data_IF_739999252437
#
_entry.id   IF_739999252437
#
_cell.length_a   1.000
_cell.length_b   1.000
_cell.length_c   1.000
_cell.angle_alpha   90.00
_cell.angle_beta   90.00
_cell.angle_gamma   90.00
#
_symmetry.space_group_name_H-M   'P 1'
#
loop_
_entity.id
_entity.type
_entity.pdbx_description
1 polymer ?
#
# COMPACT_ATOMS: atom_id res chain seq x y z
N UNK A 1 -62.95 0.96 68.90
CA UNK A 1 -63.97 0.20 67.96
C UNK A 1 -63.61 -0.09 66.43
N UNK A 2 -63.93 -1.71 66.03
CA UNK A 2 -63.56 -2.32 64.98
C UNK A 2 -61.99 -1.40 64.00
N UNK A 3 -61.91 -2.86 63.83
CA UNK A 3 -60.67 -3.35 62.99
C UNK A 3 -61.16 -3.05 61.49
N UNK A 4 -60.35 -2.25 60.67
CA UNK A 4 -60.29 -2.89 59.01
C UNK A 4 -58.97 -2.76 58.54
N UNK A 5 -58.09 -4.57 58.31
CA UNK A 5 -56.77 -4.24 57.90
C UNK A 5 -57.10 -4.29 56.53
N UNK A 6 -55.56 -3.42 55.92
CA UNK A 6 -54.86 -3.17 54.37
C UNK A 6 -53.94 -3.99 53.87
N UNK A 7 -54.36 -4.93 53.30
CA UNK A 7 -52.94 -6.06 52.76
C UNK A 7 -52.17 -5.00 51.89
N UNK A 8 -50.97 -4.94 52.04
CA UNK A 8 -50.04 -4.12 50.80
C UNK A 8 -49.06 -5.49 50.66
N UNK A 9 -49.28 -5.63 49.31
CA UNK A 9 -48.09 -6.42 49.20
C UNK A 9 -46.75 -5.87 48.80
N UNK A 10 -45.80 -6.63 48.89
CA UNK A 10 -44.43 -6.71 48.36
C UNK A 10 -44.03 -6.28 47.31
N UNK A 11 -43.97 -5.72 46.50
CA UNK A 11 -42.95 -5.94 45.05
C UNK A 11 -41.45 -6.02 45.30
N UNK A 12 -41.01 -7.06 44.86
CA UNK A 12 -39.58 -7.38 44.56
C UNK A 12 -39.15 -7.06 43.51
N UNK A 13 -38.01 -5.95 43.68
CA UNK A 13 -37.49 -4.98 42.83
C UNK A 13 -35.99 -6.10 42.72
N UNK A 14 -36.29 -6.38 41.58
CA UNK A 14 -34.72 -7.50 40.89
C UNK A 14 -33.94 -5.78 40.89
N UNK A 15 -32.66 -6.18 41.16
CA UNK A 15 -31.28 -5.51 41.14
C UNK A 15 -30.73 -5.84 39.95
N UNK A 16 -31.05 -5.22 39.19
CA UNK A 16 -30.38 -5.65 37.69
C UNK A 16 -28.78 -5.28 37.61
N UNK A 17 -27.92 -6.02 37.86
CA UNK A 17 -26.28 -5.87 37.96
C UNK A 17 -26.72 -5.25 36.34
N UNK A 18 -25.85 -4.41 36.41
CA UNK A 18 -24.97 -3.40 35.13
C UNK A 18 -23.41 -4.05 34.92
N UNK A 19 -23.90 -5.16 34.24
CA UNK A 19 -22.11 -5.76 33.64
C UNK A 19 -21.74 -4.72 32.42
N UNK A 20 -20.80 -3.91 32.75
CA UNK A 20 -19.90 -3.13 31.84
C UNK A 20 -19.68 -3.81 30.78
N UNK A 21 -19.99 -4.14 29.80
CA UNK A 21 -19.48 -4.02 28.33
C UNK A 21 -18.87 -2.83 27.98
N UNK A 22 -17.20 -2.60 28.52
CA UNK A 22 -16.89 -1.85 27.58
C UNK A 22 -16.53 -2.40 26.22
N UNK A 23 -17.49 -1.75 25.32
CA UNK A 23 -16.84 -1.98 23.80
C UNK A 23 -15.72 -1.45 23.44
N UNK A 24 -14.57 -1.80 23.50
CA UNK A 24 -13.53 -1.54 22.77
C UNK A 24 -13.82 -1.52 21.39
N UNK A 25 -14.14 -0.12 20.55
CA UNK A 25 -14.27 -0.05 19.35
C UNK A 25 -12.79 -0.28 18.65
N UNK A 26 -12.72 -1.07 17.99
CA UNK A 26 -11.71 -1.30 17.11
C UNK A 26 -11.36 -0.30 16.26
N UNK A 27 -10.84 0.63 16.19
CA UNK A 27 -10.68 1.91 14.68
C UNK A 27 -9.80 0.48 14.19
N UNK A 28 -10.43 0.82 12.88
CA UNK A 28 -10.03 0.13 11.82
C UNK A 28 -9.27 1.51 11.00
N UNK A 29 -7.44 1.94 11.74
CA UNK A 29 -7.31 2.68 11.21
C UNK A 29 -6.80 1.78 9.44
N UNK A 30 -7.03 3.38 8.67
CA UNK A 30 -7.02 3.30 7.59
C UNK A 30 -5.07 3.43 7.35
N UNK A 31 -4.39 3.29 6.08
CA UNK A 31 -3.21 3.75 6.16
C UNK A 31 -3.74 5.30 5.60
N UNK A 32 -3.06 6.25 5.94
CA UNK A 32 -3.65 7.55 5.42
C UNK A 32 -2.60 7.99 4.34
N UNK A 33 -3.23 8.04 3.37
CA UNK A 33 -1.89 8.70 2.13
C UNK A 33 -1.12 6.93 1.09
N UNK A 34 -0.94 7.34 0.04
CA UNK A 34 -0.08 6.29 -0.57
C UNK A 34 1.43 6.16 -0.34
N UNK A 35 1.42 7.65 0.42
CA UNK A 35 3.10 8.14 0.73
C UNK A 35 3.15 8.67 2.19
N UNK A 36 4.26 8.68 2.40
CA UNK A 36 4.85 10.11 4.02
C UNK A 36 5.10 8.95 4.93
N UNK A 37 5.34 9.39 5.98
CA UNK A 37 6.29 8.90 7.18
C UNK A 37 4.91 8.22 7.52
N UNK A 38 3.91 7.57 7.52
CA UNK A 38 2.51 6.68 8.50
C UNK A 38 2.90 5.64 7.53
N UNK A 39 3.04 5.71 6.00
CA UNK A 39 3.12 4.58 5.37
C UNK A 39 4.48 4.23 5.32
N UNK A 40 5.24 4.77 5.14
CA UNK A 40 6.15 4.20 5.24
C UNK A 40 7.11 3.70 6.80
N UNK A 41 6.07 3.82 8.30
CA UNK A 41 6.28 3.34 9.31
C UNK A 41 5.07 1.91 9.19
N UNK A 42 4.03 2.06 8.60
CA UNK A 42 3.03 1.00 8.59
C UNK A 42 4.40 -0.24 7.27
N UNK A 43 5.01 0.25 6.03
CA UNK A 43 5.59 -0.59 5.43
C UNK A 43 6.87 -1.25 5.53
N UNK A 44 7.20 -0.62 7.04
CA UNK A 44 8.49 -0.93 8.21
C UNK A 44 8.06 -2.02 8.97
N UNK A 45 6.67 -1.75 9.54
CA UNK A 45 7.14 -2.68 10.82
C UNK A 45 6.00 -3.43 10.61
N UNK A 46 5.09 -2.99 10.22
CA UNK A 46 3.86 -4.52 9.94
C UNK A 46 4.57 -5.81 9.41
N UNK A 47 3.36 -6.37 10.18
CA UNK A 47 4.03 -7.99 9.97
C UNK A 47 3.55 -8.60 8.44
N UNK A 48 4.38 -9.19 8.02
CA UNK A 48 4.28 -9.48 6.90
C UNK A 48 3.32 -11.25 7.44
N UNK A 49 2.23 -11.16 6.56
CA UNK A 49 1.21 -12.16 6.99
C UNK A 49 1.04 -13.11 5.29
N UNK A 50 1.24 -12.66 4.21
CA UNK A 50 1.39 -13.03 3.17
C UNK A 50 2.47 -13.25 2.18
N UNK A 51 2.75 -14.00 1.37
CA UNK A 51 3.44 -13.39 0.25
C UNK A 51 3.20 -14.34 -1.19
N UNK A 52 2.77 -13.68 -1.93
CA UNK A 52 2.28 -14.43 -3.67
C UNK A 52 3.38 -14.09 -4.60
N UNK A 53 3.23 -14.47 -5.67
CA UNK A 53 3.68 -14.40 -6.96
C UNK A 53 2.73 -13.37 -7.20
N UNK A 54 2.74 -11.99 -8.24
CA UNK A 54 2.59 -11.45 -9.08
C UNK A 54 2.66 -11.95 -10.34
N UNK A 55 1.33 -12.71 -11.17
CA UNK A 55 1.69 -13.47 -12.13
C UNK A 55 1.84 -12.42 -13.95
N UNK A 56 2.42 -10.84 -13.39
CA UNK A 56 2.54 -10.04 -14.68
C UNK A 56 3.82 -9.66 -14.41
N UNK A 57 4.68 -9.56 -15.51
CA UNK A 57 6.24 -9.04 -15.31
C UNK A 57 7.12 -9.69 -15.67
N UNK A 58 8.58 -9.49 -16.03
CA UNK A 58 9.62 -10.45 -16.18
C UNK A 58 10.54 -10.77 -14.66
N UNK A 59 10.53 -9.53 -14.00
CA UNK A 59 11.13 -9.61 -12.98
C UNK A 59 10.90 -10.47 -11.71
N UNK A 60 9.47 -11.25 -11.74
CA UNK A 60 8.92 -11.83 -10.57
C UNK A 60 8.45 -10.74 -9.51
N UNK A 61 8.01 -9.79 -9.15
CA UNK A 61 7.70 -9.34 -8.25
C UNK A 61 6.33 -10.15 -7.33
N UNK A 62 6.40 -9.64 -6.19
CA UNK A 62 5.81 -10.57 -5.24
C UNK A 62 4.71 -9.72 -4.32
N UNK A 63 3.38 -9.96 -4.37
CA UNK A 63 2.81 -9.19 -3.40
C UNK A 63 2.33 -9.85 -2.33
N UNK A 64 2.76 -8.89 -1.17
CA UNK A 64 3.01 -8.96 0.39
C UNK A 64 1.74 -8.45 0.50
N UNK A 65 0.87 -9.60 1.46
CA UNK A 65 0.23 -9.09 2.80
C UNK A 65 0.57 -8.70 3.91
N UNK A 66 0.16 -7.49 4.45
CA UNK A 66 1.04 -6.86 5.82
C UNK A 66 -0.19 -6.59 6.59
N UNK A 67 0.16 -6.66 7.83
CA UNK A 67 -0.61 -6.52 8.88
C UNK A 67 -0.21 -5.59 10.04
N UNK A 68 -1.08 -4.59 10.91
CA UNK A 68 -0.34 -3.77 11.58
C UNK A 68 -1.34 -3.27 12.50
N UNK A 69 -1.63 -3.96 14.05
CA UNK A 69 -2.67 -3.16 15.10
C UNK A 69 -4.23 -3.15 14.16
N UNK A 70 -4.28 -4.72 13.40
CA UNK A 70 -5.40 -4.93 12.89
C UNK A 70 -5.88 -4.61 11.31
N UNK A 71 -4.52 -3.39 11.04
CA UNK A 71 -4.98 -2.56 10.05
C UNK A 71 -4.24 -4.13 9.00
N UNK A 72 -5.09 -4.08 7.97
CA UNK A 72 -4.51 -5.58 6.76
C UNK A 72 -4.34 -4.26 5.79
N UNK A 73 -3.08 -4.45 4.39
CA UNK A 73 -2.79 -3.91 3.18
C UNK A 73 -1.75 -5.00 2.66
N UNK A 74 -2.12 -4.32 1.55
CA UNK A 74 -1.05 -5.12 0.53
C UNK A 74 0.05 -4.16 0.32
N UNK A 75 1.79 -4.37 0.06
CA UNK A 75 2.80 -3.95 -0.98
C UNK A 75 3.52 -4.95 -1.76
N UNK A 76 3.53 -4.70 -2.83
CA UNK A 76 4.70 -5.33 -3.64
C UNK A 76 6.42 -5.10 -3.26
N UNK A 77 6.72 -6.62 -2.99
CA UNK A 77 7.80 -6.89 -2.52
C UNK A 77 9.35 -7.14 -3.69
N UNK A 78 9.86 -6.37 -4.20
CA UNK A 78 11.07 -6.80 -5.21
C UNK A 78 12.46 -7.16 -4.54
N UNK A 79 12.90 -7.81 -4.74
CA UNK A 79 14.76 -8.64 -4.50
C UNK A 79 15.84 -8.13 -5.50
N UNK A 80 14.90 -8.54 -7.06
CA UNK A 80 15.55 -8.02 -7.99
C UNK A 80 17.08 -7.43 -7.96
N UNK A 81 18.48 -7.80 -7.92
CA UNK A 81 19.67 -6.78 -8.18
C UNK A 81 20.87 -7.21 -9.08
N UNK A 82 19.96 -6.97 -10.33
CA UNK A 82 20.81 -7.54 -11.79
C UNK A 82 22.25 -6.19 -11.83
N UNK A 83 23.21 -6.49 -12.51
CA UNK A 83 24.19 -5.73 -13.37
C UNK A 83 24.72 -6.13 -14.13
N UNK A 84 24.77 -5.68 -15.78
CA UNK A 84 25.64 -6.72 -16.68
C UNK A 84 26.42 -5.68 -17.44
N UNK A 85 27.92 -5.46 -17.47
CA UNK A 85 28.51 -4.51 -17.91
C UNK A 85 28.67 -4.99 -19.56
N UNK A 86 28.60 -3.80 -20.70
CA UNK A 86 28.52 -3.58 -21.46
C UNK A 86 27.64 -3.75 -22.24
N UNK A 87 26.98 -4.57 -23.59
CA UNK A 87 26.04 -3.91 -24.20
C UNK A 87 24.86 -4.85 -23.75
N UNK A 88 23.27 -4.67 -23.09
CA UNK A 88 22.55 -4.97 -23.12
C UNK A 88 21.51 -5.08 -24.09
N UNK A 89 21.16 -6.42 -24.66
CA UNK A 89 19.66 -5.96 -25.58
C UNK A 89 18.93 -6.41 -24.58
N UNK A 90 17.62 -5.13 -25.00
CA UNK A 90 16.47 -5.66 -24.56
C UNK A 90 15.40 -5.26 -25.60
N UNK A 91 14.42 -5.78 -25.32
CA UNK A 91 12.97 -5.47 -26.50
C UNK A 91 12.85 -4.64 -26.91
N UNK A 92 12.83 -3.31 -26.05
CA UNK A 92 12.88 -2.22 -26.44
C UNK A 92 14.39 -0.82 -26.57
N UNK A 93 15.21 -1.80 -27.48
CA UNK A 93 16.60 -1.41 -27.53
C UNK A 93 17.91 -1.98 -26.71
N UNK A 94 18.64 -1.28 -26.38
CA UNK A 94 20.35 -1.30 -26.24
C UNK A 94 20.07 -0.80 -24.95
N UNK A 95 20.73 -1.15 -24.17
CA UNK A 95 21.16 -0.64 -22.67
C UNK A 95 22.98 -1.01 -22.41
N UNK A 96 23.64 0.22 -21.75
CA UNK A 96 24.95 0.19 -21.62
C UNK A 96 24.94 0.37 -20.52
N UNK A 97 25.63 -1.26 -20.07
CA UNK A 97 25.98 -1.25 -17.95
C UNK A 97 24.68 -1.31 -17.44
N UNK A 98 23.70 -2.26 -18.19
CA UNK A 98 22.40 -2.61 -17.66
C UNK A 98 22.55 -2.67 -15.85
N UNK A 99 21.50 -2.08 -15.53
CA UNK A 99 21.07 -2.19 -14.13
C UNK A 99 19.73 -2.58 -14.17
N UNK A 100 18.84 -3.30 -13.19
CA UNK A 100 17.82 -3.47 -12.17
C UNK A 100 18.10 -4.29 -11.24
N UNK A 101 17.71 -2.85 -10.30
CA UNK A 101 17.99 -3.20 -8.81
C UNK A 101 16.85 -2.49 -7.97
N UNK A 102 15.98 -3.30 -6.43
CA UNK A 102 15.39 -3.07 -5.97
C UNK A 102 15.84 -1.73 -5.19
N UNK A 103 17.06 -1.49 -5.18
CA UNK A 103 17.55 -0.06 -4.72
C UNK A 103 17.51 1.14 -4.94
N UNK A 104 16.91 1.22 -6.71
CA UNK A 104 16.40 2.19 -7.66
C UNK A 104 14.50 2.58 -7.44
N UNK A 105 13.87 1.36 -6.84
CA UNK A 105 12.64 1.67 -6.37
C UNK A 105 12.36 2.54 -5.65
N UNK A 106 13.70 2.41 -4.24
CA UNK A 106 13.89 3.03 -3.00
C UNK A 106 14.64 4.44 -3.13
N UNK A 107 15.29 4.63 -4.33
CA UNK A 107 16.03 5.77 -4.56
C UNK A 107 15.06 6.37 -5.48
N UNK A 108 13.88 6.16 -6.16
CA UNK A 108 12.66 6.62 -6.95
C UNK A 108 12.10 7.25 -5.79
N UNK A 109 11.53 6.74 -4.81
CA UNK A 109 10.57 7.28 -3.97
C UNK A 109 11.38 8.43 -2.84
N UNK A 110 12.50 8.47 -2.87
CA UNK A 110 13.02 9.42 -1.89
C UNK A 110 13.44 10.40 -2.46
N UNK A 111 13.61 10.54 -3.73
CA UNK A 111 14.00 12.04 -4.71
C UNK A 111 12.77 12.33 -5.25
N UNK A 112 11.63 11.21 -4.93
CA UNK A 112 9.93 12.13 -5.18
C UNK A 112 9.42 12.52 -4.35
N UNK A 113 10.09 12.49 -3.46
CA UNK A 113 9.60 12.96 -1.69
C UNK A 113 10.79 14.20 -1.58
N UNK A 114 11.98 14.20 -2.38
CA UNK A 114 12.77 15.00 -1.66
C UNK A 114 12.42 16.63 -2.74
N UNK A 115 11.71 16.46 -4.04
CA UNK A 115 11.30 17.67 -5.07
C UNK A 115 10.11 17.51 -4.82
N UNK A 116 9.32 17.01 -4.03
CA UNK A 116 7.71 17.14 -3.69
C UNK A 116 6.76 16.81 -4.79
N UNK A 117 7.33 15.82 -5.81
CA UNK A 117 6.45 16.03 -6.82
C UNK A 117 5.41 14.93 -6.94
N UNK A 118 5.19 13.77 -5.57
CA UNK A 118 4.03 13.16 -4.79
C UNK A 118 3.22 12.55 -5.84
N UNK A 119 3.99 11.49 -6.81
CA UNK A 119 3.58 10.31 -6.97
C UNK A 119 4.35 8.74 -7.27
N UNK A 120 5.29 8.83 -6.47
CA UNK A 120 5.79 7.61 -6.25
C UNK A 120 5.40 7.10 -4.93
N UNK A 121 4.76 6.01 -4.77
CA UNK A 121 4.07 5.24 -3.77
C UNK A 121 5.51 5.24 -2.71
N UNK A 122 4.85 5.12 -1.59
CA UNK A 122 5.90 5.11 0.01
C UNK A 122 6.67 3.62 -0.53
N UNK A 123 7.91 4.04 -0.66
CA UNK A 123 9.03 2.61 -0.60
C UNK A 123 9.85 2.19 0.03
N UNK A 124 10.29 1.39 0.82
CA UNK A 124 11.21 1.16 1.69
C UNK A 124 11.92 0.22 1.49
N UNK A 125 13.14 0.21 2.05
CA UNK A 125 13.87 -0.87 1.95
C UNK A 125 13.21 -2.26 3.44
N UNK A 126 13.09 -3.59 2.75
CA UNK A 126 12.62 -4.32 4.09
C UNK A 126 13.38 -5.88 3.57
N UNK A 127 13.38 -6.57 4.68
CA UNK A 127 13.75 -8.02 4.88
C UNK A 127 12.70 -8.36 5.41
N UNK A 128 12.73 -9.87 3.59
CA UNK A 128 11.70 -10.90 4.37
C UNK A 128 12.68 -12.48 3.87
N UNK A 129 11.81 -13.09 4.34
CA UNK A 129 12.81 -14.40 4.14
C UNK A 129 14.25 -14.77 3.96
N UNK A 130 15.53 -14.25 4.39
CA UNK A 130 16.67 -13.71 4.23
C UNK A 130 17.11 -12.88 2.78
N UNK A 131 15.98 -12.65 2.20
CA UNK A 131 16.63 -11.23 1.33
C UNK A 131 16.25 -9.95 1.80
N UNK A 132 16.58 -9.09 0.95
CA UNK A 132 16.82 -7.77 0.78
C UNK A 132 16.04 -6.90 -0.14
N UNK A 133 15.03 -6.13 0.17
CA UNK A 133 14.45 -5.54 -1.00
C UNK A 133 13.52 -4.57 -1.04
N UNK A 134 12.95 -3.85 -1.95
CA UNK A 134 12.26 -2.79 -2.00
C UNK A 134 10.46 -3.21 -1.53
N UNK A 135 9.90 -2.56 -0.47
CA UNK A 135 8.73 -3.04 -0.54
C UNK A 135 7.99 -1.56 -0.63
N UNK A 136 7.15 -1.54 -1.61
CA UNK A 136 6.12 -0.59 -2.02
C UNK A 136 4.89 -0.57 -1.78
N UNK A 137 4.44 0.42 -1.31
CA UNK A 137 2.69 0.74 -0.80
C UNK A 137 2.36 0.02 -2.50
N UNK A 138 1.11 -0.73 -2.09
CA UNK A 138 0.29 -1.29 -3.18
C UNK A 138 -1.27 0.11 -2.95
N UNK A 139 -1.41 0.33 -4.71
CA UNK A 139 -2.31 0.63 -4.76
C UNK A 139 -3.68 0.36 -4.99
N UNK A 140 -5.14 0.53 -4.72
CA UNK A 140 -5.99 -0.07 -4.98
C UNK A 140 -6.16 1.00 -6.74
N UNK A 141 -6.38 0.01 -7.49
CA UNK A 141 -6.54 0.81 -9.49
C UNK A 141 -7.65 -0.51 -9.59
N UNK A 142 -8.41 0.09 -10.93
CA UNK A 142 -9.00 -0.55 -11.51
C UNK A 142 -8.22 -1.72 -12.67
N UNK A 143 -7.61 -1.49 -13.07
CA UNK A 143 -7.11 -1.81 -14.46
C UNK A 143 -5.44 -0.73 -14.50
N UNK A 144 -4.34 -0.91 -15.03
CA UNK A 144 -3.35 -0.40 -15.62
C UNK A 144 -3.60 -0.01 -16.84
N UNK A 145 -2.31 0.90 -17.41
CA UNK A 145 -2.55 1.82 -18.80
C UNK A 145 -2.78 1.61 -19.74
N UNK A 146 -2.09 -0.12 -20.25
CA UNK A 146 -2.29 -0.69 -20.95
C UNK A 146 -3.64 -1.09 -21.38
N UNK A 147 -4.13 -2.01 -20.22
CA UNK A 147 -5.70 -2.38 -20.31
C UNK A 147 -7.08 -1.45 -20.44
N UNK A 148 -6.26 0.08 -20.14
CA UNK A 148 -7.10 1.54 -20.37
C UNK A 148 -7.13 1.40 -22.11
N UNK A 149 -5.83 1.69 -22.37
CA UNK A 149 -5.52 1.56 -23.91
C UNK A 149 -6.57 0.61 -24.49
N UNK A 150 -6.36 -0.55 -24.44
CA UNK A 150 -6.27 -1.97 -24.91
C UNK A 150 -8.05 -1.72 -24.86
N UNK A 151 -8.72 -1.13 -23.69
CA UNK A 151 -10.29 -1.41 -24.18
C UNK A 151 -10.45 0.05 -24.68
N UNK A 152 -9.96 0.86 -25.19
CA UNK A 152 -10.17 2.10 -25.71
C UNK A 152 -10.79 2.88 -25.07
N UNK A 153 -11.16 3.16 -23.66
CA UNK A 153 -11.39 3.99 -22.89
C UNK A 153 -10.72 5.31 -22.23
N UNK A 154 -11.53 6.06 -22.87
CA UNK A 154 -10.92 7.91 -22.53
C UNK A 154 -11.22 8.30 -20.83
N UNK A 155 -9.57 8.77 -20.60
CA UNK A 155 -10.08 9.69 -19.07
C UNK A 155 -11.43 10.17 -18.89
N UNK A 156 -12.23 9.84 -17.89
CA UNK A 156 -13.07 11.01 -17.68
C UNK A 156 -12.70 12.58 -17.34
N UNK A 157 -12.06 12.73 -17.16
CA UNK A 157 -11.17 14.14 -17.27
C UNK A 157 -9.89 14.29 -17.89
N UNK A 158 -10.01 14.67 -19.77
CA UNK A 158 -9.19 14.68 -20.39
C UNK A 158 -7.68 15.50 -19.75
N UNK A 159 -8.18 17.05 -19.26
CA UNK A 159 -7.28 18.00 -18.98
C UNK A 159 -6.30 16.82 -17.40
N UNK A 160 -7.26 16.95 -16.82
CA UNK A 160 -6.60 16.48 -15.58
C UNK A 160 -5.71 15.19 -15.66
N UNK A 161 -5.96 14.40 -16.07
CA UNK A 161 -5.05 13.13 -17.21
C UNK A 161 -3.88 13.57 -17.96
N UNK A 162 -3.88 14.30 -18.80
CA UNK A 162 -2.83 14.87 -19.27
C UNK A 162 -1.72 15.83 -18.27
N UNK A 163 -1.92 16.54 -17.42
CA UNK A 163 -1.51 17.05 -16.07
C UNK A 163 -0.81 15.87 -15.59
N UNK A 164 -1.39 14.27 -15.24
CA UNK A 164 -0.70 13.41 -14.97
C UNK A 164 0.42 12.65 -15.70
N UNK A 165 0.37 12.44 -16.63
CA UNK A 165 0.82 12.21 -18.21
C UNK A 165 2.41 13.18 -18.02
N UNK A 166 1.82 14.50 -18.09
CA UNK A 166 2.95 14.84 -18.12
C UNK A 166 3.87 15.00 -16.78
N UNK A 167 3.36 14.62 -15.92
CA UNK A 167 3.92 14.35 -14.66
C UNK A 167 4.97 13.06 -14.76
N UNK A 168 4.71 12.19 -14.85
CA UNK A 168 5.10 10.88 -15.58
C UNK A 168 6.43 10.62 -16.15
N UNK A 169 6.21 11.62 -17.59
CA UNK A 169 6.98 11.62 -18.88
C UNK A 169 8.32 12.91 -17.69
N UNK A 170 8.10 13.83 -17.47
CA UNK A 170 8.93 14.52 -16.42
C UNK A 170 9.48 13.93 -15.32
N UNK A 171 9.33 13.07 -14.71
CA UNK A 171 9.57 12.09 -13.72
C UNK A 171 10.49 10.81 -14.51
N UNK A 172 10.20 10.38 -15.56
CA UNK A 172 10.77 9.52 -16.31
C UNK A 172 12.01 10.05 -16.37
N UNK A 173 11.96 11.25 -17.45
CA UNK A 173 13.10 11.61 -17.88
C UNK A 173 14.20 11.79 -16.80
N UNK A 174 13.51 12.63 -15.91
CA UNK A 174 14.33 13.17 -14.50
C UNK A 174 15.61 12.13 -14.00
N UNK A 175 15.16 10.71 -13.91
CA UNK A 175 16.05 9.33 -13.35
C UNK A 175 16.27 7.98 -14.20
N UNK A 176 16.36 8.79 -15.91
CA UNK A 176 16.34 8.52 -17.25
C UNK A 176 16.18 6.85 -16.74
N UNK A 177 14.42 6.42 -16.93
CA UNK A 177 14.06 5.73 -17.10
C UNK A 177 13.66 5.10 -18.48
N UNK A 178 14.31 3.88 -18.56
CA UNK A 178 14.36 3.42 -19.87
C UNK A 178 13.11 2.18 -20.00
N UNK A 179 12.39 1.52 -19.05
CA UNK A 179 11.50 0.71 -18.92
C UNK A 179 10.15 1.20 -19.13
#
# INVERSE_FOLDING_TARGET
MKNRTTVFKPIVGCVLLLCGLTLLALAQGSVPNYQGPATEKFLTEAKITGMKDIPIGVTRPRKATLELDGLSHFAAFKTIDEKKSGVTQLDRGVEIEFQDSWRTEVAAYELDKLIGLGMVPATVQRMYDGKQGSMQYWLDYKMDEAERIKKKLSPPNPINWNQQVAKVRFWDNLIYNTD
#
